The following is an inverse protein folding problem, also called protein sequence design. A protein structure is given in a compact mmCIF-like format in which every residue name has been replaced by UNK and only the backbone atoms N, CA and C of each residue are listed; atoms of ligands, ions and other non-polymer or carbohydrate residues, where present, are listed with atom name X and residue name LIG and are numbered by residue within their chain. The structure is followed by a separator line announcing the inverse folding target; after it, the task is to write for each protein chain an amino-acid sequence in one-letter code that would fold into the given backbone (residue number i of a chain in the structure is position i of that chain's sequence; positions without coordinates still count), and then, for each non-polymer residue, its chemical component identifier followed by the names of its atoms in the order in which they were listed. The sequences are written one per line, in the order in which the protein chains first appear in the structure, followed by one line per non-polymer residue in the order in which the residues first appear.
data_IF_606392912261
#
_entry.id   IF_606392912261
#
_cell.length_a   1.000
_cell.length_b   1.000
_cell.length_c   1.000
_cell.angle_alpha   90.00
_cell.angle_beta   90.00
_cell.angle_gamma   90.00
#
_symmetry.space_group_name_H-M   'P 1'
#
loop_
_entity.id
_entity.type
_entity.pdbx_description
1 polymer ?
#
# COMPACT_ATOMS: atom_id res chain seq x y z
N UNK A 1 -32.40 -17.30 37.17
CA UNK A 1 -31.01 -16.91 37.78
C UNK A 1 -30.53 -16.72 36.10
N UNK A 2 -30.31 -14.73 35.67
CA UNK A 2 -29.85 -14.75 34.96
C UNK A 2 -28.27 -14.35 34.75
N UNK A 3 -27.16 -15.28 34.22
CA UNK A 3 -25.68 -14.76 34.40
C UNK A 3 -25.41 -13.30 33.57
N UNK A 4 -24.98 -12.74 34.55
CA UNK A 4 -24.60 -11.26 33.63
C UNK A 4 -23.23 -11.94 33.11
N UNK A 5 -23.14 -11.75 31.20
CA UNK A 5 -21.55 -11.81 30.96
C UNK A 5 -20.92 -10.21 31.05
N UNK A 6 -20.02 -10.24 31.85
CA UNK A 6 -18.91 -8.96 32.36
C UNK A 6 -18.25 -8.54 31.35
N UNK A 7 -18.27 -8.28 30.42
CA UNK A 7 -17.90 -7.80 29.42
C UNK A 7 -16.69 -6.70 29.87
N UNK A 8 -15.37 -6.79 30.02
CA UNK A 8 -14.05 -6.30 30.70
C UNK A 8 -13.77 -5.67 29.42
N UNK A 9 -14.27 -4.65 29.23
CA UNK A 9 -13.67 -3.10 28.36
C UNK A 9 -12.33 -3.07 28.94
N UNK A 10 -11.31 -3.22 28.46
CA UNK A 10 -9.74 -2.47 29.25
C UNK A 10 -9.95 -1.11 28.59
N UNK A 11 -10.03 -0.31 29.42
CA UNK A 11 -10.25 1.67 29.31
C UNK A 11 -8.16 1.47 29.44
N UNK A 12 -7.85 1.75 28.60
CA UNK A 12 -6.28 1.73 28.42
C UNK A 12 -6.41 3.58 28.98
N UNK A 13 -5.73 3.26 30.03
CA UNK A 13 -5.36 4.99 31.05
C UNK A 13 -4.61 5.87 30.31
N UNK A 14 -5.22 6.81 29.65
CA UNK A 14 -4.61 7.82 28.72
C UNK A 14 -4.14 8.78 29.64
N UNK A 15 -2.87 9.28 29.70
CA UNK A 15 -2.25 9.91 30.74
C UNK A 15 -2.30 11.08 29.68
N UNK A 16 -2.42 12.34 29.88
CA UNK A 16 -2.12 13.32 28.60
C UNK A 16 -1.45 14.03 29.53
N UNK A 17 -0.13 13.81 28.51
CA UNK A 17 1.32 14.80 28.37
C UNK A 17 0.96 16.03 27.63
N UNK A 18 0.85 17.06 27.97
CA UNK A 18 0.92 18.07 27.08
C UNK A 18 1.99 18.11 26.31
N UNK A 19 1.96 18.31 25.41
CA UNK A 19 2.92 17.84 23.91
C UNK A 19 2.92 16.96 22.84
N UNK A 20 1.79 16.99 22.14
CA UNK A 20 1.11 15.93 21.84
C UNK A 20 2.16 14.75 20.92
N UNK A 21 2.16 13.52 21.96
CA UNK A 21 2.26 12.45 21.70
C UNK A 21 1.16 11.73 21.06
N UNK A 22 1.56 11.32 19.47
CA UNK A 22 0.60 10.49 19.08
C UNK A 22 0.72 8.78 19.65
N UNK A 23 -0.66 8.46 20.37
CA UNK A 23 -0.29 6.99 21.09
C UNK A 23 -0.39 6.17 20.13
N UNK A 24 0.62 5.26 19.72
CA UNK A 24 0.41 3.96 19.21
C UNK A 24 -0.44 3.13 19.41
N UNK A 25 -1.47 2.50 19.06
CA UNK A 25 -2.32 1.33 19.13
C UNK A 25 -2.62 0.19 18.21
N UNK A 26 -2.68 -0.79 18.69
CA UNK A 26 -3.05 -2.20 18.42
C UNK A 26 -4.12 -2.35 17.91
N UNK A 27 -4.94 -2.48 16.69
CA UNK A 27 -6.38 -2.92 16.40
C UNK A 27 -6.34 -4.17 15.73
N UNK A 28 -7.49 -5.31 15.90
CA UNK A 28 -7.18 -6.44 15.35
C UNK A 28 -8.93 -6.37 14.78
N UNK A 29 -8.97 -6.67 13.96
CA UNK A 29 -10.46 -7.43 12.95
C UNK A 29 -10.58 -8.66 13.24
N UNK A 30 -12.19 -8.95 12.70
CA UNK A 30 -12.71 -10.46 12.59
C UNK A 30 -12.20 -11.28 11.69
N UNK A 31 -13.18 -12.51 10.85
CA UNK A 31 -13.10 -12.98 9.85
C UNK A 31 -14.22 -12.47 8.94
N UNK A 32 -14.44 -11.20 8.87
CA UNK A 32 -15.47 -10.79 8.40
C UNK A 32 -14.74 -9.15 7.57
N UNK A 33 -15.55 -8.34 7.04
CA UNK A 33 -15.25 -7.15 6.61
C UNK A 33 -15.03 -6.72 8.01
N UNK A 34 -14.18 -5.83 7.65
CA UNK A 34 -13.63 -5.06 8.86
C UNK A 34 -13.30 -3.25 8.46
N UNK A 35 -13.26 -1.91 9.10
CA UNK A 35 -13.01 -0.98 8.93
C UNK A 35 -11.97 -0.27 9.87
N UNK A 36 -10.64 -0.39 10.19
CA UNK A 36 -9.31 -0.14 11.13
C UNK A 36 -8.81 1.39 10.59
N UNK A 37 -8.94 2.18 11.84
CA UNK A 37 -8.37 3.44 11.42
C UNK A 37 -7.01 3.31 12.82
N UNK A 38 -6.06 3.80 12.51
CA UNK A 38 -4.96 4.00 13.37
C UNK A 38 -5.28 5.44 14.25
N UNK A 39 -4.07 6.09 14.14
CA UNK A 39 -3.73 7.09 14.65
C UNK A 39 -2.59 7.95 14.19
N UNK A 40 -2.42 8.83 14.79
CA UNK A 40 -0.91 10.02 14.85
C UNK A 40 0.42 9.27 15.23
N UNK A 41 0.63 8.20 15.65
CA UNK A 41 1.07 7.46 16.36
C UNK A 41 1.68 6.18 15.49
N UNK A 42 2.65 5.50 16.17
CA UNK A 42 3.34 4.18 15.57
C UNK A 42 2.45 2.92 15.65
N UNK A 43 1.33 2.53 14.59
CA UNK A 43 0.26 1.90 15.38
C UNK A 43 0.44 0.12 14.30
N UNK A 44 -0.36 -0.45 14.86
CA UNK A 44 -0.92 -1.83 14.32
C UNK A 44 -2.06 -2.30 13.93
N UNK A 45 -1.99 -2.79 12.88
CA UNK A 45 -3.32 -2.84 12.32
C UNK A 45 -3.58 -4.62 11.29
N UNK A 46 -4.29 -4.99 12.05
CA UNK A 46 -4.61 -6.59 11.36
C UNK A 46 -5.96 -6.67 11.10
N UNK A 47 -5.96 -6.98 9.89
CA UNK A 47 -7.56 -7.44 9.27
C UNK A 47 -8.03 -8.68 9.84
N UNK A 48 -7.39 -9.57 9.50
CA UNK A 48 -7.56 -11.19 9.61
C UNK A 48 -7.83 -11.50 8.48
N UNK A 49 -9.36 -11.87 7.94
CA UNK A 49 -10.07 -12.69 7.09
C UNK A 49 -11.34 -11.40 7.00
N UNK A 50 -11.66 -11.47 5.78
CA UNK A 50 -12.93 -10.72 5.04
C UNK A 50 -12.46 -9.76 4.24
N UNK A 51 -12.96 -8.70 3.75
CA UNK A 51 -12.76 -7.59 2.67
C UNK A 51 -12.24 -6.38 3.78
N UNK A 52 -10.93 -6.11 3.99
CA UNK A 52 -10.97 -5.35 5.17
C UNK A 52 -10.17 -3.90 4.53
N UNK A 53 -10.13 -2.63 5.22
CA UNK A 53 -10.29 -1.21 5.02
C UNK A 53 -8.99 -0.63 6.24
N UNK A 54 -7.65 -0.71 6.14
CA UNK A 54 -7.20 -0.67 7.22
C UNK A 54 -5.97 1.10 6.98
N UNK A 55 -6.70 2.06 7.68
CA UNK A 55 -6.21 3.38 7.37
C UNK A 55 -5.09 3.25 8.57
N UNK A 56 -3.68 3.73 8.11
CA UNK A 56 -2.65 4.22 9.19
C UNK A 56 -2.82 5.61 9.93
N UNK A 57 -2.86 6.62 8.94
CA UNK A 57 -2.76 7.97 8.74
C UNK A 57 -1.19 8.17 9.00
N UNK A 58 -0.28 9.03 10.38
CA UNK A 58 0.63 9.66 9.97
C UNK A 58 1.23 8.35 11.40
N UNK A 59 2.81 8.30 10.77
CA UNK A 59 3.60 7.23 12.15
C UNK A 59 4.32 5.91 11.17
N UNK A 60 4.88 5.48 12.01
CA UNK A 60 5.40 4.04 11.50
C UNK A 60 4.65 2.88 11.82
N UNK A 61 4.09 2.87 10.87
CA UNK A 61 2.82 2.22 11.09
C UNK A 61 2.61 0.48 10.37
N UNK A 62 2.43 -0.68 10.96
CA UNK A 62 2.20 -1.73 10.40
C UNK A 62 0.76 -2.17 9.99
N UNK A 63 0.50 -2.29 8.96
CA UNK A 63 -0.15 -2.91 8.33
C UNK A 63 -0.64 -4.00 7.59
N UNK A 64 -1.38 -5.34 8.14
CA UNK A 64 -1.90 -6.61 7.87
C UNK A 64 -3.34 -6.77 7.50
N UNK A 65 -3.70 -7.01 6.02
CA UNK A 65 -4.66 -6.99 5.29
C UNK A 65 -5.25 -8.46 5.92
N UNK A 66 -4.98 -9.62 5.40
CA UNK A 66 -4.93 -10.68 5.52
C UNK A 66 -5.80 -11.81 4.83
N UNK A 67 -6.72 -12.21 4.57
CA UNK A 67 -7.35 -12.95 3.56
C UNK A 67 -8.18 -12.34 3.18
N UNK A 68 -8.42 -12.35 1.14
CA UNK A 68 -9.84 -11.23 1.06
C UNK A 68 -9.33 -10.04 0.22
N UNK A 69 -10.45 -9.85 0.08
CA UNK A 69 -10.25 -8.24 -0.87
C UNK A 69 -9.60 -7.01 0.22
N UNK A 70 -8.41 -6.66 0.04
CA UNK A 70 -8.41 -5.84 0.97
C UNK A 70 -7.49 -4.30 0.58
N UNK A 71 -8.21 -3.01 1.40
CA UNK A 71 -6.90 -2.47 1.04
C UNK A 71 -6.71 -1.31 2.27
N UNK A 72 -5.43 -1.11 1.91
CA UNK A 72 -4.33 -0.56 2.99
C UNK A 72 -3.95 0.68 2.54
N UNK A 73 -3.98 1.40 3.13
CA UNK A 73 -3.57 2.78 3.38
C UNK A 73 -2.68 3.43 4.45
N UNK A 74 -1.80 3.81 3.88
CA UNK A 74 -0.69 4.41 5.00
C UNK A 74 -0.34 5.53 5.01
N UNK A 75 -1.32 6.60 4.24
CA UNK A 75 -1.46 8.11 4.48
C UNK A 75 -1.05 8.91 4.40
N UNK A 76 -1.25 10.02 4.53
CA UNK A 76 -0.14 11.21 3.72
C UNK A 76 0.45 12.22 5.63
N UNK A 77 1.97 11.93 5.65
CA UNK A 77 2.57 12.63 6.81
C UNK A 77 2.69 13.83 6.40
N UNK A 78 1.82 14.71 6.19
CA UNK A 78 2.15 16.34 6.15
C UNK A 78 2.85 16.57 7.19
N UNK A 79 4.00 16.03 7.85
CA UNK A 79 4.32 16.53 9.01
C UNK A 79 5.99 16.07 9.37
N UNK A 80 6.46 16.62 9.95
CA UNK A 80 8.12 15.95 10.29
C UNK A 80 8.35 14.80 11.08
N UNK A 81 7.46 14.19 11.43
CA UNK A 81 6.92 12.80 12.30
C UNK A 81 6.69 12.01 11.30
N UNK A 82 6.39 11.81 9.79
CA UNK A 82 6.26 10.86 8.71
C UNK A 82 6.84 9.69 9.35
N UNK A 83 7.07 8.29 8.73
CA UNK A 83 7.58 6.98 9.28
C UNK A 83 7.59 6.55 7.99
N UNK A 84 8.62 5.67 7.70
CA UNK A 84 8.83 4.02 6.79
C UNK A 84 7.55 3.50 7.34
N UNK A 85 6.57 3.01 6.67
CA UNK A 85 5.43 1.99 7.14
C UNK A 85 5.58 0.61 6.51
N UNK A 86 5.23 -0.40 6.57
CA UNK A 86 5.28 -1.79 6.45
C UNK A 86 3.66 -2.18 5.80
N UNK A 87 2.93 -2.47 4.95
CA UNK A 87 2.02 -2.89 4.32
C UNK A 87 2.06 -4.17 3.65
N UNK A 88 1.33 -5.20 4.68
CA UNK A 88 1.25 -6.65 3.83
C UNK A 88 -0.51 -6.94 3.20
N UNK A 89 -0.16 -6.75 2.14
CA UNK A 89 -1.65 -7.32 1.64
C UNK A 89 -2.25 -8.73 2.47
N UNK A 90 -1.79 -9.48 1.64
CA UNK A 90 -2.10 -10.92 2.17
C UNK A 90 -2.50 -12.00 1.46
N UNK A 91 -3.41 -12.77 0.94
CA UNK A 91 -4.32 -13.27 0.30
C UNK A 91 -5.66 -12.95 -0.65
N UNK A 92 -5.85 -12.53 -1.88
CA UNK A 92 -6.95 -12.31 -2.07
C UNK A 92 -5.92 -11.20 -2.99
N UNK A 93 -6.95 -10.34 -3.74
CA UNK A 93 -6.48 -9.04 -4.16
C UNK A 93 -6.92 -7.90 -3.94
N UNK A 94 -5.71 -7.17 -3.49
CA UNK A 94 -5.73 -6.05 -2.32
C UNK A 94 -5.27 -5.07 -3.20
N UNK A 95 -4.94 -4.16 -2.22
CA UNK A 95 -4.90 -2.87 -3.12
C UNK A 95 -3.90 -1.75 -1.43
N UNK A 96 -3.07 -1.70 -2.09
CA UNK A 96 -1.79 -1.38 -0.95
C UNK A 96 -1.11 0.15 -1.52
N UNK A 97 -1.44 1.57 -0.47
CA UNK A 97 -1.22 2.46 -1.11
C UNK A 97 -0.26 2.86 0.35
N UNK A 98 1.07 3.03 0.16
CA UNK A 98 2.38 3.38 0.93
C UNK A 98 1.87 5.23 1.46
N UNK A 99 2.02 5.94 0.66
CA UNK A 99 1.57 7.68 1.23
C UNK A 99 3.49 8.18 1.06
N UNK A 100 3.47 8.85 1.83
CA UNK A 100 4.47 9.67 1.71
C UNK A 100 5.60 8.85 2.73
N UNK A 101 6.76 9.20 3.02
CA UNK A 101 8.23 8.85 3.04
C UNK A 101 8.51 7.10 2.80
N UNK A 102 9.36 6.80 2.66
CA UNK A 102 9.98 5.07 2.58
C UNK A 102 9.14 3.92 3.21
N UNK A 103 8.38 3.44 2.30
CA UNK A 103 8.00 2.35 2.54
C UNK A 103 7.91 1.13 2.17
N UNK A 104 7.33 0.08 2.82
CA UNK A 104 7.54 -1.61 2.24
C UNK A 104 6.29 -1.80 1.97
N UNK A 105 6.09 -2.22 0.72
CA UNK A 105 4.95 -3.10 0.36
C UNK A 105 4.78 -3.84 -0.32
N UNK A 106 3.85 -5.23 0.17
CA UNK A 106 3.67 -6.43 -0.23
C UNK A 106 2.39 -7.19 -0.53
N UNK A 107 2.10 -7.63 -1.71
CA UNK A 107 0.76 -7.81 -2.39
C UNK A 107 0.55 -9.36 -1.30
N UNK A 108 1.43 -10.31 -1.98
CA UNK A 108 1.97 -11.84 -1.28
C UNK A 108 0.67 -12.69 -2.62
N UNK A 109 -0.52 -13.04 -2.32
CA UNK A 109 -1.09 -14.17 -3.36
C UNK A 109 -2.09 -13.36 -3.74
N UNK A 110 -2.54 -13.29 -5.06
CA UNK A 110 -3.49 -12.70 -5.74
C UNK A 110 -3.16 -11.91 -7.10
N UNK A 111 -4.12 -11.23 -7.58
CA UNK A 111 -3.87 -9.89 -8.61
C UNK A 111 -3.41 -9.00 -7.81
N UNK A 112 -2.60 -8.43 -7.07
CA UNK A 112 -2.92 -6.99 -6.14
C UNK A 112 -2.12 -5.74 -6.94
N UNK A 113 -2.68 -4.63 -6.61
CA UNK A 113 -2.16 -3.55 -7.17
C UNK A 113 -1.18 -2.67 -5.49
N UNK A 114 -0.31 -2.29 -6.12
CA UNK A 114 0.21 -1.43 -5.22
C UNK A 114 0.73 0.05 -5.98
N UNK A 115 0.91 0.66 -4.86
CA UNK A 115 1.81 2.23 -4.94
C UNK A 115 2.74 2.50 -4.29
N UNK A 116 3.96 3.09 -4.17
CA UNK A 116 4.53 3.14 -3.27
C UNK A 116 4.27 4.75 -2.81
N UNK A 117 4.18 5.60 -3.61
CA UNK A 117 3.90 6.88 -3.36
C UNK A 117 4.99 7.81 -3.40
N UNK A 118 5.56 9.29 -2.82
CA UNK A 118 6.34 9.92 -2.81
C UNK A 118 7.38 9.31 -1.18
N UNK A 119 8.32 8.87 -2.17
CA UNK A 119 9.48 7.87 -0.90
C UNK A 119 10.42 7.29 -1.30
N UNK A 120 11.57 6.52 -0.49
CA UNK A 120 12.11 5.42 -1.42
C UNK A 120 11.53 3.90 -0.80
N UNK A 121 10.93 3.37 -1.96
CA UNK A 121 10.21 2.45 -1.69
C UNK A 121 10.53 1.46 -2.03
N UNK A 122 9.90 0.41 -1.31
CA UNK A 122 9.88 -1.36 -1.88
C UNK A 122 8.99 -2.04 -2.29
N UNK A 123 8.55 -2.23 -2.97
CA UNK A 123 7.14 -2.83 -3.71
C UNK A 123 7.38 -4.34 -4.27
N UNK A 124 7.02 -5.40 -3.65
CA UNK A 124 6.84 -6.85 -4.00
C UNK A 124 5.26 -7.07 -4.57
N UNK A 125 4.90 -7.62 -5.45
CA UNK A 125 3.52 -7.93 -5.44
C UNK A 125 3.73 -9.12 -5.58
N UNK A 126 4.68 -10.28 -5.50
CA UNK A 126 4.11 -11.89 -5.09
C UNK A 126 3.55 -12.57 -6.40
N UNK A 127 2.72 -13.57 -5.74
CA UNK A 127 2.32 -14.60 -6.61
C UNK A 127 0.73 -14.14 -7.48
N UNK A 128 0.81 -13.78 -8.77
CA UNK A 128 -0.36 -13.20 -9.66
C UNK A 128 0.18 -12.67 -10.25
N UNK A 129 -1.44 -11.82 -11.08
CA UNK A 129 -0.79 -10.46 -12.15
C UNK A 129 -0.81 -9.28 -11.58
N UNK A 130 0.09 -8.68 -10.86
CA UNK A 130 0.57 -7.39 -10.21
C UNK A 130 0.35 -6.50 -11.02
N UNK A 131 -0.53 -5.33 -10.28
CA UNK A 131 -0.43 -4.17 -10.98
C UNK A 131 0.99 -3.05 -10.07
N UNK A 132 2.51 -2.97 -10.05
CA UNK A 132 3.10 -1.94 -9.51
C UNK A 132 3.84 -1.06 -9.78
N UNK A 133 3.34 -0.07 -9.26
CA UNK A 133 3.46 1.46 -9.59
C UNK A 133 3.96 2.38 -8.61
N UNK A 134 4.81 2.87 -9.10
CA UNK A 134 5.57 4.08 -8.42
C UNK A 134 5.72 5.61 -8.73
N UNK A 135 4.52 6.31 -8.62
CA UNK A 135 4.20 7.69 -9.15
C UNK A 135 4.93 8.74 -8.82
N UNK A 136 5.62 9.10 -8.40
CA UNK A 136 6.29 10.13 -7.98
C UNK A 136 6.18 11.51 -8.97
N UNK A 137 5.23 12.55 -7.97
CA UNK A 137 4.98 13.84 -9.03
C UNK A 137 5.94 14.69 -8.91
N UNK A 138 6.66 15.12 -7.68
CA UNK A 138 7.57 15.70 -7.10
C UNK A 138 8.89 14.97 -6.17
N UNK A 139 9.95 15.42 -6.69
CA UNK A 139 11.13 15.05 -5.73
C UNK A 139 11.97 14.01 -5.91
N UNK A 140 11.13 12.70 -6.75
CA UNK A 140 12.16 11.43 -7.35
C UNK A 140 12.85 11.00 -6.37
N UNK A 141 12.66 9.59 -5.92
CA UNK A 141 13.87 8.89 -5.06
C UNK A 141 14.10 8.08 -5.64
N UNK A 142 14.74 6.93 -5.00
CA UNK A 142 15.01 5.70 -5.62
C UNK A 142 14.21 4.48 -5.16
N UNK A 143 13.48 3.73 -6.24
CA UNK A 143 12.33 2.93 -5.67
C UNK A 143 13.39 1.08 -6.15
N UNK A 144 12.51 0.48 -5.41
CA UNK A 144 12.83 -1.04 -5.77
C UNK A 144 11.60 -1.44 -6.23
N UNK A 145 10.87 -2.34 -7.59
CA UNK A 145 10.06 -3.01 -7.08
C UNK A 145 10.16 -4.04 -8.09
N UNK A 146 9.53 -5.37 -7.43
CA UNK A 146 9.83 -6.59 -7.41
C UNK A 146 8.58 -6.95 -7.53
N UNK A 147 8.28 -7.60 -9.21
CA UNK A 147 6.79 -8.49 -9.79
C UNK A 147 6.61 -9.72 -8.74
N UNK A 148 7.73 -10.79 -9.60
CA UNK A 148 7.53 -12.17 -8.42
C UNK A 148 6.57 -13.14 -9.55
N UNK A 149 5.98 -13.70 -9.37
CA UNK A 149 5.39 -15.62 -9.99
C UNK A 149 4.02 -14.67 -10.98
N UNK A 150 3.73 -14.34 -12.04
CA UNK A 150 2.88 -14.25 -12.71
C UNK A 150 2.98 -12.99 -14.17
N UNK A 151 2.02 -12.49 -14.56
CA UNK A 151 2.76 -11.42 -15.57
C UNK A 151 1.93 -10.27 -15.06
N UNK A 152 3.45 -9.63 -14.81
CA UNK A 152 3.33 -8.15 -13.82
C UNK A 152 3.57 -6.85 -14.72
N UNK A 153 3.01 -5.91 -14.50
CA UNK A 153 2.93 -4.41 -14.86
C UNK A 153 3.53 -3.83 -14.05
N UNK A 154 4.78 -3.12 -14.16
CA UNK A 154 5.58 -2.26 -13.43
C UNK A 154 5.55 -0.64 -13.83
N UNK A 155 5.47 -0.16 -13.17
CA UNK A 155 5.70 1.19 -13.57
C UNK A 155 6.14 1.83 -12.36
N UNK A 156 7.75 1.78 -12.48
CA UNK A 156 8.54 3.27 -11.99
C UNK A 156 8.74 4.34 -12.12
N UNK A 157 7.90 5.55 -12.26
CA UNK A 157 7.75 6.94 -12.87
C UNK A 157 7.99 8.14 -11.39
N UNK A 158 9.02 8.46 -11.73
CA UNK A 158 9.39 9.53 -10.73
C UNK A 158 9.49 10.83 -11.92
N UNK A 159 9.70 12.05 -11.38
CA UNK A 159 9.93 13.21 -11.64
C UNK A 159 10.73 13.98 -11.00
N UNK A 160 11.89 14.86 -10.73
CA UNK A 160 13.06 14.32 -12.05
C UNK A 160 12.97 12.39 -11.93
N UNK A 161 13.62 11.92 -13.24
CA UNK A 161 13.51 10.79 -13.22
C UNK A 161 15.01 10.53 -12.36
N UNK A 162 14.76 9.01 -11.63
CA UNK A 162 15.25 8.77 -11.13
C UNK A 162 16.19 7.32 -11.37
N UNK A 163 16.92 6.53 -10.72
CA UNK A 163 17.57 5.26 -10.99
C UNK A 163 16.67 4.61 -9.99
N UNK A 164 15.26 3.80 -10.65
CA UNK A 164 15.15 2.80 -9.93
C UNK A 164 15.66 1.35 -10.07
N UNK A 165 15.12 0.36 -9.32
CA UNK A 165 15.72 -0.53 -9.93
C UNK A 165 14.01 -1.32 -10.06
N UNK A 166 14.30 -2.41 -11.39
CA UNK A 166 12.88 -3.71 -11.58
C UNK A 166 13.49 -4.56 -11.26
N UNK A 167 12.68 -5.68 -11.14
CA UNK A 167 13.28 -7.01 -11.15
C UNK A 167 11.75 -7.86 -11.44
N UNK A 168 11.50 -8.55 -12.55
CA UNK A 168 10.15 -8.97 -13.29
C UNK A 168 10.18 -10.49 -12.14
N UNK A 169 10.91 -11.24 -12.67
CA UNK A 169 10.58 -13.00 -11.82
C UNK A 169 10.63 -14.00 -12.79
N UNK A 170 8.77 -14.29 -12.37
CA UNK A 170 8.95 -15.52 -13.49
C UNK A 170 7.19 -14.90 -14.10
N UNK A 171 7.13 -14.94 -15.35
CA UNK A 171 6.06 -14.96 -16.51
C UNK A 171 6.04 -13.91 -17.42
N UNK A 172 5.31 -13.76 -17.62
CA UNK A 172 5.36 -12.28 -19.08
C UNK A 172 5.55 -10.72 -18.61
N UNK A 173 6.49 -10.31 -18.05
CA UNK A 173 6.03 -8.90 -17.62
C UNK A 173 6.46 -7.92 -18.65
N UNK A 174 6.00 -6.92 -17.80
CA UNK A 174 5.48 -5.42 -18.97
C UNK A 174 6.31 -4.32 -17.69
N UNK A 175 7.78 -3.61 -18.14
CA UNK A 175 7.75 -2.25 -17.30
C UNK A 175 7.79 -1.78 -18.50
N UNK A 176 7.34 -0.52 -17.65
CA UNK A 176 6.78 0.75 -18.03
C UNK A 176 8.24 1.98 -17.42
N UNK A 177 9.32 1.79 -18.03
CA UNK A 177 10.70 2.75 -17.43
C UNK A 177 10.80 4.04 -17.75
N UNK A 178 11.31 4.32 -17.18
CA UNK A 178 12.24 5.82 -17.77
C UNK A 178 13.56 5.64 -18.07
N UNK A 179 14.11 6.48 -18.47
CA UNK A 179 15.62 6.53 -19.00
C UNK A 179 16.81 6.33 -17.96
N UNK A 180 15.86 6.21 -16.33
CA UNK A 180 17.42 6.26 -15.35
C UNK A 180 17.56 4.82 -15.14
N UNK A 181 16.29 4.20 -14.86
CA UNK A 181 15.92 3.12 -14.31
C UNK A 181 16.47 1.77 -15.41
N UNK A 182 17.05 0.51 -13.82
CA UNK A 182 17.79 -0.45 -14.33
C UNK A 182 16.64 -1.57 -13.92
N UNK A 183 16.64 -1.84 -15.60
CA UNK A 183 15.54 -3.24 -15.22
C UNK A 183 16.11 -4.49 -15.34
N UNK A 184 15.94 -5.57 -14.79
CA UNK A 184 16.64 -7.12 -14.86
C UNK A 184 16.27 -7.67 -15.81
N UNK A 185 17.15 -8.11 -16.73
CA UNK A 185 17.07 -8.94 -18.08
C UNK A 185 16.19 -10.01 -17.34
N UNK A 186 15.42 -10.67 -16.44
CA UNK A 186 14.11 -11.31 -16.33
C UNK A 186 13.04 -10.97 -16.94
N UNK A 187 13.01 -9.19 -17.25
CA UNK A 187 11.92 -8.36 -17.80
C UNK A 187 11.39 -8.84 -19.09
N UNK A 188 10.36 -9.30 -19.38
CA UNK A 188 10.39 -9.75 -21.39
C UNK A 188 9.52 -8.25 -22.10
N UNK A 189 9.47 -7.66 -21.72
CA UNK A 189 8.99 -6.37 -22.89
C UNK A 189 9.31 -4.88 -21.37
N UNK A 190 9.89 -4.28 -22.25
CA UNK A 190 10.31 -3.03 -21.71
C UNK A 190 9.92 -1.55 -22.51
N UNK A 191 9.02 -0.88 -22.40
CA UNK A 191 8.68 0.22 -22.81
C UNK A 191 9.75 1.15 -22.22
N UNK A 192 10.72 2.61 -22.85
CA UNK A 192 11.43 3.58 -22.26
C UNK A 192 10.67 4.85 -22.76
N UNK A 193 10.18 5.54 -21.55
CA UNK A 193 10.43 7.29 -21.82
C UNK A 193 8.55 7.59 -22.03
N UNK A 194 8.11 9.02 -22.39
CA UNK A 194 7.45 9.24 -22.08
C UNK A 194 5.97 8.71 -22.27
N UNK A 195 5.94 8.42 -23.66
CA UNK A 195 5.03 7.00 -24.26
C UNK A 195 4.49 6.35 -23.03
N UNK A 196 5.43 5.19 -22.40
CA UNK A 196 4.92 4.47 -21.83
C UNK A 196 4.61 5.25 -20.48
N UNK A 197 4.61 5.96 -19.66
CA UNK A 197 3.56 6.68 -18.60
C UNK A 197 2.49 6.85 -19.22
N UNK A 198 2.15 7.35 -20.23
CA UNK A 198 0.92 7.47 -20.71
C UNK A 198 0.22 5.88 -21.04
N UNK A 199 0.94 5.01 -21.58
CA UNK A 199 0.30 3.86 -21.79
C UNK A 199 0.21 2.85 -20.58
N UNK A 200 0.78 3.18 -19.17
CA UNK A 200 0.49 3.11 -17.36
C UNK A 200 -0.74 3.64 -17.43
N UNK A 201 -0.89 4.94 -17.59
CA UNK A 201 -1.98 6.11 -16.80
C UNK A 201 -3.74 5.43 -17.39
N UNK A 202 -3.42 5.12 -19.33
CA UNK A 202 -4.21 4.41 -19.73
C UNK A 202 -5.02 2.83 -19.37
N UNK A 203 -3.58 2.58 -18.53
CA UNK A 203 -3.93 0.89 -17.95
C UNK A 203 -4.74 0.64 -17.11
N UNK A 204 -4.37 1.69 -16.40
CA UNK A 204 -5.31 1.98 -14.87
C UNK A 204 -6.22 2.59 -14.80
N UNK A 205 -6.59 3.34 -16.18
CA UNK A 205 -7.90 4.15 -16.00
C UNK A 205 -8.73 2.64 -16.61
N UNK A 206 -8.44 2.39 -17.62
CA UNK A 206 -8.45 0.66 -18.48
C UNK A 206 -9.15 -0.26 -17.21
N UNK A 207 -8.08 -0.71 -16.51
CA UNK A 207 -8.37 -1.17 -15.32
C UNK A 207 -9.45 -1.41 -14.22
N UNK A 208 -10.66 -0.10 -14.59
CA UNK A 208 -11.31 0.74 -13.33
C UNK A 208 -10.92 0.95 -12.00
N UNK A 209 -9.67 0.80 -11.43
CA UNK A 209 -9.17 0.65 -10.46
C UNK A 209 -9.38 1.92 -9.35
N UNK A 210 -9.30 2.99 -10.15
CA UNK A 210 -10.18 4.24 -9.48
C UNK A 210 -11.15 3.91 -8.88
N UNK A 211 -12.25 3.55 -10.08
CA UNK A 211 -13.87 3.57 -9.67
C UNK A 211 -14.00 2.58 -8.54
N UNK A 212 -13.35 1.26 -8.69
CA UNK A 212 -13.14 -0.03 -7.28
C UNK A 212 -12.63 0.40 -6.35
N UNK A 213 -11.62 1.82 -6.22
CA UNK A 213 -11.25 2.15 -4.85
C UNK A 213 -12.24 3.35 -4.11
N UNK A 214 -13.09 3.70 -5.26
CA UNK A 214 -14.46 4.85 -4.75
C UNK A 214 -15.67 3.81 -4.64
N UNK A 215 -16.56 3.25 -4.87
CA UNK A 215 -16.98 2.08 -5.42
C UNK A 215 -17.71 1.62 -3.90
N UNK A 216 -16.46 0.98 -3.27
CA UNK A 216 -16.19 0.62 -1.72
C UNK A 216 -16.25 1.32 -0.70
N UNK A 217 -16.31 2.38 -0.81
CA UNK A 217 -15.69 3.15 0.33
C UNK A 217 -16.83 4.34 0.34
N UNK A 218 -18.11 3.57 1.67
CA UNK A 218 -18.86 5.48 2.22
C UNK A 218 -18.58 6.01 2.17
N UNK A 219 -19.04 7.15 1.77
CA UNK A 219 -18.52 9.00 1.71
C UNK A 219 -17.92 9.10 3.47
N UNK A 220 -16.96 9.23 3.58
CA UNK A 220 -16.21 9.44 5.01
C UNK A 220 -16.97 10.40 5.89
N UNK A 221 -17.48 10.06 7.13
CA UNK A 221 -18.09 10.71 7.32
C UNK A 221 -17.25 11.96 8.34
N UNK A 222 -18.08 13.03 7.83
CA UNK A 222 -17.19 14.45 8.42
C UNK A 222 -15.86 14.86 7.85
N UNK A 223 -16.11 15.68 7.17
CA UNK A 223 -15.10 17.34 7.24
C UNK A 223 -15.24 18.43 8.43
#
# INVERSE_FOLDING_TARGET
MRRAVLLLATMALVVLAAGGVALAVTKIGTNGPDTLKGTNGADTLIGKGGNDVLFSLAGRDTLLGGGGKDWLLGGNDQRPLGGDKNLVGGSGNDGVLGGEDSDTLTGNSGNDFADGGPGSDKILGGEGNDLLYDGERRGGATDTLIGGDGNDVMGPFNKPAKRDLVKCGGGFDRVLADRADVVAPDCERVAVGPAAAKELDQHIEESGFYDRIFEGLAPFPGG
#
